data_IF_584825012000
#
_entry.id   IF_584825012000
#
_cell.length_a   1.000
_cell.length_b   1.000
_cell.length_c   1.000
_cell.angle_alpha   90.00
_cell.angle_beta   90.00
_cell.angle_gamma   90.00
#
_symmetry.space_group_name_H-M   'P 1'
#
loop_
_entity.id
_entity.type
_entity.pdbx_description
1 polymer ?
#
# COMPACT_ATOMS: atom_id res chain seq x y z
N UNK A 1 -36.59 -2.45 -52.36
CA UNK A 1 -37.69 -3.12 -51.73
C UNK A 1 -37.65 -2.56 -50.30
N UNK A 2 -38.48 -2.45 -49.28
CA UNK A 2 -39.79 -3.66 -48.77
C UNK A 2 -38.89 -5.05 -48.27
N UNK A 3 -39.01 -4.97 -46.92
CA UNK A 3 -39.94 -5.31 -45.50
C UNK A 3 -40.10 -7.32 -46.13
N UNK A 4 -40.59 -7.58 -44.68
CA UNK A 4 -40.99 -7.22 -43.56
C UNK A 4 -40.33 -8.08 -41.95
N UNK A 5 -40.53 -7.39 -41.07
CA UNK A 5 -41.39 -7.67 -40.00
C UNK A 5 -41.68 -8.88 -39.30
N UNK A 6 -41.56 -9.49 -38.21
CA UNK A 6 -41.94 -10.40 -37.37
C UNK A 6 -41.64 -9.84 -35.72
N UNK A 7 -42.61 -9.75 -34.96
CA UNK A 7 -43.04 -9.83 -33.54
C UNK A 7 -43.69 -10.87 -33.11
N UNK A 8 -42.96 -11.42 -32.01
CA UNK A 8 -44.05 -11.84 -31.17
C UNK A 8 -43.62 -11.47 -28.84
N UNK A 9 -45.00 -10.70 -28.64
CA UNK A 9 -44.52 -10.37 -27.02
C UNK A 9 -45.97 -11.25 -26.29
N UNK A 10 -45.83 -11.61 -25.21
CA UNK A 10 -46.62 -12.57 -24.37
C UNK A 10 -46.05 -11.88 -23.17
N UNK A 11 -46.99 -11.32 -22.29
CA UNK A 11 -46.35 -10.89 -20.39
C UNK A 11 -47.86 -12.07 -20.25
N UNK A 12 -47.44 -12.28 -18.74
CA UNK A 12 -48.49 -12.28 -17.18
C UNK A 12 -48.16 -12.55 -15.99
N UNK A 13 -48.83 -12.03 -14.73
CA UNK A 13 -48.92 -12.53 -13.55
C UNK A 13 -47.95 -12.47 -12.54
N UNK A 14 -47.83 -11.32 -12.02
CA UNK A 14 -47.11 -11.19 -10.13
C UNK A 14 -48.13 -12.40 -9.48
N UNK A 15 -48.25 -12.78 -8.64
CA UNK A 15 -48.91 -13.11 -7.56
C UNK A 15 -48.40 -13.05 -6.11
N UNK A 16 -49.08 -12.15 -4.95
CA UNK A 16 -48.71 -12.03 -4.04
C UNK A 16 -49.33 -13.29 -2.72
N UNK A 17 -48.59 -13.63 -1.21
CA UNK A 17 -49.05 -13.53 -0.65
C UNK A 17 -47.21 -14.02 0.35
N UNK A 18 -47.67 -13.92 1.74
CA UNK A 18 -48.48 -13.23 2.67
C UNK A 18 -47.73 -13.72 4.23
N UNK A 19 -48.03 -13.08 4.70
CA UNK A 19 -47.97 -12.86 6.38
C UNK A 19 -48.45 -13.30 7.30
N UNK A 20 -48.42 -14.58 8.67
CA UNK A 20 -48.08 -13.81 9.54
C UNK A 20 -46.63 -14.14 10.59
N UNK A 21 -46.24 -14.25 11.58
CA UNK A 21 -46.78 -13.36 12.90
C UNK A 21 -46.22 -13.96 14.64
N UNK A 22 -46.10 -13.24 15.14
CA UNK A 22 -46.19 -11.78 15.59
C UNK A 22 -45.07 -11.21 15.20
N UNK A 23 -44.34 -10.96 16.66
CA UNK A 23 -44.35 -10.60 17.97
C UNK A 23 -43.14 -9.72 18.65
N UNK A 24 -43.84 -8.85 20.13
CA UNK A 24 -43.35 -7.60 20.81
C UNK A 24 -42.86 -8.11 21.98
N UNK A 25 -42.12 -7.11 22.72
CA UNK A 25 -41.85 -6.66 23.97
C UNK A 25 -40.24 -5.46 24.10
N UNK A 26 -40.54 -4.47 24.67
CA UNK A 26 -39.19 -3.39 24.61
C UNK A 26 -38.71 -3.13 25.81
N UNK A 27 -37.66 -2.59 25.91
CA UNK A 27 -36.54 -1.30 26.72
C UNK A 27 -36.12 -1.90 27.67
N UNK A 28 -35.16 -1.15 28.47
CA UNK A 28 -35.43 0.47 28.35
C UNK A 28 -34.33 1.55 27.84
N UNK A 29 -34.51 2.35 27.62
CA UNK A 29 -33.33 3.79 27.56
C UNK A 29 -32.16 3.43 28.29
N UNK A 30 -30.96 3.75 28.30
CA UNK A 30 -29.67 4.54 28.56
C UNK A 30 -28.72 5.60 27.80
N UNK A 31 -28.94 6.81 27.84
CA UNK A 31 -28.19 7.92 27.57
C UNK A 31 -27.28 8.26 27.40
N UNK A 32 -26.42 8.11 26.33
CA UNK A 32 -25.05 9.15 26.73
C UNK A 32 -24.48 9.63 25.07
N UNK A 33 -24.20 10.99 24.67
CA UNK A 33 -24.24 11.89 23.82
C UNK A 33 -22.37 11.45 22.99
N UNK A 34 -21.98 11.50 21.95
CA UNK A 34 -21.27 11.24 21.25
C UNK A 34 -19.95 12.37 21.60
N UNK A 35 -18.81 12.53 21.24
CA UNK A 35 -18.00 12.32 19.80
C UNK A 35 -17.49 11.34 19.29
N UNK A 36 -17.56 11.83 18.06
CA UNK A 36 -17.21 10.64 16.95
C UNK A 36 -15.85 9.92 17.28
N UNK A 37 -15.35 8.58 16.48
CA UNK A 37 -15.61 7.87 15.64
C UNK A 37 -15.04 8.70 14.31
N UNK A 38 -13.51 9.29 14.52
CA UNK A 38 -12.55 8.89 13.46
C UNK A 38 -12.68 7.36 12.63
N UNK A 39 -13.47 6.93 11.98
CA UNK A 39 -13.91 6.06 10.84
C UNK A 39 -12.24 6.07 9.73
N UNK A 40 -11.41 5.56 9.90
CA UNK A 40 -10.76 5.30 8.86
C UNK A 40 -10.66 3.82 7.41
N UNK A 41 -11.66 4.29 6.68
CA UNK A 41 -11.94 3.27 5.61
C UNK A 41 -10.37 3.16 4.80
N UNK A 42 -9.93 1.93 4.19
CA UNK A 42 -10.99 1.13 3.39
C UNK A 42 -10.65 -0.46 3.55
N UNK A 43 -11.31 -1.32 4.20
CA UNK A 43 -11.86 -2.51 3.92
C UNK A 43 -10.59 -3.05 3.24
N UNK A 44 -10.49 -4.40 3.75
CA UNK A 44 -10.40 -5.69 2.81
C UNK A 44 -10.45 -6.55 3.64
N UNK A 45 -11.83 -7.69 3.39
CA UNK A 45 -12.24 -8.59 4.25
C UNK A 45 -11.83 -9.97 4.28
N UNK A 46 -10.36 -10.04 4.14
CA UNK A 46 -9.59 -11.44 3.85
C UNK A 46 -8.72 -11.21 5.05
N UNK A 47 -9.13 -12.10 6.29
CA UNK A 47 -8.82 -12.38 6.75
C UNK A 47 -8.52 -10.99 8.33
N UNK A 48 -9.15 -11.51 9.45
CA UNK A 48 -9.21 -10.30 10.36
C UNK A 48 -7.42 -10.88 11.04
N UNK A 49 -6.67 -10.46 11.19
CA UNK A 49 -5.18 -10.56 12.10
C UNK A 49 -5.50 -10.90 13.42
N UNK A 50 -5.23 -11.87 14.04
CA UNK A 50 -5.66 -11.96 15.34
C UNK A 50 -3.99 -10.99 16.20
N UNK A 51 -3.07 -10.36 15.80
CA UNK A 51 -1.72 -10.19 16.21
C UNK A 51 -2.67 -8.49 16.20
N UNK A 52 -1.57 -7.65 16.85
CA UNK A 52 -1.28 -6.19 16.28
C UNK A 52 -0.96 -5.75 14.90
N UNK A 53 -1.10 -5.11 14.07
CA UNK A 53 -0.63 -4.40 13.11
C UNK A 53 0.73 -4.76 13.18
N UNK A 54 1.78 -5.33 12.22
CA UNK A 54 3.23 -5.36 12.30
C UNK A 54 3.77 -3.74 12.34
N UNK A 55 4.72 -3.49 13.08
CA UNK A 55 5.13 -2.26 13.30
C UNK A 55 6.39 -2.68 12.23
N UNK A 56 6.36 -1.43 11.29
CA UNK A 56 6.92 -1.69 9.95
C UNK A 56 8.58 -0.78 10.08
N UNK A 57 9.62 -1.54 10.08
CA UNK A 57 11.11 -0.68 10.61
C UNK A 57 11.71 -0.68 8.98
N UNK A 58 12.40 0.40 9.42
CA UNK A 58 13.36 0.77 7.92
C UNK A 58 14.87 0.46 8.41
N UNK A 59 15.84 0.28 7.29
CA UNK A 59 17.37 0.21 7.46
C UNK A 59 17.66 -0.67 5.70
N UNK A 60 18.57 -1.28 6.30
CA UNK A 60 19.14 -2.17 4.89
C UNK A 60 18.00 -3.48 5.15
N UNK A 61 17.91 -3.87 3.47
CA UNK A 61 17.24 -5.25 3.43
C UNK A 61 17.90 -6.49 3.85
N UNK A 62 19.14 -6.86 4.44
CA UNK A 62 19.35 -7.60 5.63
C UNK A 62 18.95 -7.39 6.89
N UNK A 63 18.47 -6.41 7.20
CA UNK A 63 18.40 -5.94 8.45
C UNK A 63 16.99 -6.22 8.93
N UNK A 64 16.09 -5.97 7.65
CA UNK A 64 14.87 -5.74 7.33
C UNK A 64 14.43 -7.26 8.17
N UNK A 65 14.61 -8.56 8.35
CA UNK A 65 14.45 -10.10 7.75
C UNK A 65 14.50 -10.57 9.36
N UNK A 66 13.66 -11.47 9.61
CA UNK A 66 13.61 -12.23 10.74
C UNK A 66 15.27 -13.01 11.04
N UNK A 67 15.26 -13.49 12.28
CA UNK A 67 16.48 -14.54 12.39
C UNK A 67 16.90 -15.25 11.79
N UNK A 68 15.59 -16.17 10.78
CA UNK A 68 15.86 -17.35 9.85
C UNK A 68 16.29 -17.01 8.15
N UNK A 69 16.65 -15.27 8.52
CA UNK A 69 16.73 -14.88 6.57
C UNK A 69 15.20 -14.55 6.41
N UNK A 70 14.20 -15.22 6.28
CA UNK A 70 12.83 -14.62 6.07
C UNK A 70 12.29 -13.09 6.33
N UNK A 71 11.41 -12.96 5.44
CA UNK A 71 10.61 -11.75 5.53
C UNK A 71 9.92 -12.07 6.99
N UNK A 72 9.99 -10.93 8.02
CA UNK A 72 8.98 -10.78 9.07
C UNK A 72 7.18 -11.36 8.59
N UNK A 73 6.93 -12.84 9.52
CA UNK A 73 5.88 -12.77 9.35
C UNK A 73 4.25 -11.83 8.42
N UNK A 74 3.95 -12.19 7.37
CA UNK A 74 2.90 -10.66 7.33
C UNK A 74 3.18 -9.23 6.59
N UNK A 75 4.64 -9.13 6.16
CA UNK A 75 5.80 -8.14 5.84
C UNK A 75 5.81 -8.26 4.41
N UNK A 76 6.27 -7.81 3.41
CA UNK A 76 7.06 -6.99 2.45
C UNK A 76 8.15 -6.24 2.47
N UNK A 77 9.35 -6.51 2.06
CA UNK A 77 10.24 -5.60 1.95
C UNK A 77 10.60 -4.88 0.73
N UNK A 78 9.99 -3.55 0.51
CA UNK A 78 10.75 -2.71 -0.62
C UNK A 78 11.69 -2.16 -0.55
N UNK A 79 12.69 -2.32 -1.89
CA UNK A 79 14.52 -0.96 -1.98
C UNK A 79 13.67 0.04 -2.49
N UNK A 80 14.25 1.08 -1.82
CA UNK A 80 14.42 2.15 -1.89
C UNK A 80 15.92 3.12 -2.02
N UNK A 81 16.42 3.46 -3.46
CA UNK A 81 15.59 2.68 -4.45
C UNK A 81 15.50 1.43 -5.06
N UNK A 82 14.27 1.15 -5.92
CA UNK A 82 14.91 -0.44 -6.47
C UNK A 82 16.35 -0.84 -6.57
N UNK A 83 16.47 -1.95 -6.35
CA UNK A 83 18.13 -3.23 -6.28
C UNK A 83 18.05 -2.75 -7.75
N UNK A 84 17.42 -2.81 -9.07
CA UNK A 84 17.86 -2.76 -10.40
C UNK A 84 18.44 -1.07 -10.65
N UNK A 85 17.78 -0.58 -10.03
CA UNK A 85 18.54 1.03 -10.06
C UNK A 85 19.53 0.97 -9.80
N UNK A 86 20.15 0.84 -8.43
CA UNK A 86 21.08 0.62 -7.35
C UNK A 86 22.41 -0.17 -7.89
N UNK A 87 22.05 -1.24 -8.82
CA UNK A 87 22.84 -1.89 -9.44
C UNK A 87 23.76 -0.89 -10.35
N UNK A 88 23.63 -0.11 -11.22
CA UNK A 88 24.29 0.35 -12.11
C UNK A 88 25.30 1.27 -11.49
N UNK A 89 25.61 1.60 -10.07
CA UNK A 89 26.36 2.41 -8.83
C UNK A 89 27.41 1.15 -8.46
N UNK A 90 28.83 1.05 -9.28
CA UNK A 90 29.87 0.32 -8.79
C UNK A 90 30.37 0.06 -7.74
N UNK A 91 29.97 -1.31 -6.84
CA UNK A 91 30.68 -1.57 -5.20
C UNK A 91 29.44 -1.48 -4.69
N UNK A 92 27.76 -1.41 -5.33
CA UNK A 92 26.95 -1.13 -4.55
C UNK A 92 26.60 -2.79 -3.83
N UNK A 93 25.78 -2.88 -2.87
CA UNK A 93 25.56 -4.32 -2.11
C UNK A 93 24.36 -4.58 -2.12
N UNK A 94 23.67 -5.60 -2.28
CA UNK A 94 22.52 -5.93 -2.30
C UNK A 94 21.76 -6.08 -0.79
N UNK A 95 22.69 -6.43 -0.01
CA UNK A 95 22.46 -6.41 1.40
C UNK A 95 22.38 -5.55 2.20
N UNK A 96 23.13 -4.28 1.74
CA UNK A 96 23.10 -3.17 2.32
C UNK A 96 22.21 -1.84 1.78
N UNK A 97 21.44 -2.24 0.74
CA UNK A 97 21.08 -1.26 0.01
C UNK A 97 19.55 -0.84 0.84
N UNK A 98 19.34 0.54 0.94
CA UNK A 98 17.85 1.12 1.73
C UNK A 98 16.62 0.23 1.49
N UNK A 99 16.33 0.39 2.39
CA UNK A 99 14.71 -0.59 2.72
C UNK A 99 13.66 -0.39 3.75
N UNK A 100 12.58 -0.62 3.41
CA UNK A 100 11.37 -0.76 4.23
C UNK A 100 10.84 -1.64 4.05
N UNK A 101 9.74 -2.32 5.51
CA UNK A 101 9.00 -3.04 5.67
C UNK A 101 7.82 -2.54 5.11
N UNK A 102 6.56 -2.64 4.68
CA UNK A 102 5.22 -2.95 4.51
C UNK A 102 4.54 -4.24 4.16
N UNK A 103 2.73 -3.58 3.80
CA UNK A 103 1.77 -4.40 3.91
C UNK A 103 1.85 -5.06 2.50
N UNK A 104 1.53 -6.53 2.43
CA UNK A 104 1.57 -7.12 1.22
C UNK A 104 1.06 -6.17 -0.50
N UNK A 105 -0.08 -5.80 0.48
CA UNK A 105 -0.68 -5.67 -0.97
C UNK A 105 -0.37 -3.87 -1.14
N UNK A 106 0.77 -3.00 -0.32
CA UNK A 106 1.02 -1.92 -0.58
C UNK A 106 1.76 -1.85 -1.54
N UNK A 107 3.07 -2.97 -1.16
CA UNK A 107 4.18 -3.50 -1.93
C UNK A 107 3.57 -3.59 -3.36
N UNK A 108 2.74 -4.21 -3.78
CA UNK A 108 1.95 -4.21 -4.90
C UNK A 108 1.34 -3.01 -5.52
N UNK A 109 1.52 -1.90 -5.07
CA UNK A 109 0.52 -0.62 -5.31
C UNK A 109 1.76 0.21 -5.63
N UNK A 110 3.09 0.60 -4.74
CA UNK A 110 4.10 1.35 -4.86
C UNK A 110 4.72 1.32 -6.66
N UNK A 111 4.90 2.51 -7.23
CA UNK A 111 5.36 2.49 -8.48
C UNK A 111 6.79 1.95 -8.61
N UNK A 112 7.58 1.73 -7.73
CA UNK A 112 9.22 0.70 -7.51
C UNK A 112 8.53 -0.42 -7.70
N UNK A 113 7.43 -1.36 -7.59
CA UNK A 113 7.75 -2.52 -8.26
C UNK A 113 7.06 -2.87 -9.18
N UNK A 114 6.74 -4.59 -9.59
CA UNK A 114 6.23 -4.44 -10.63
C UNK A 114 6.42 -4.25 -12.24
N UNK A 115 5.41 -4.31 -12.99
CA UNK A 115 5.43 -4.59 -14.71
C UNK A 115 4.40 -3.69 -15.68
N UNK A 116 3.71 -2.86 -14.90
CA UNK A 116 2.96 -1.71 -15.36
C UNK A 116 3.55 -0.81 -15.84
N UNK A 117 3.29 -0.09 -16.71
CA UNK A 117 3.40 1.36 -17.70
C UNK A 117 4.01 1.82 -16.53
N UNK A 118 3.25 2.49 -15.64
CA UNK A 118 3.87 3.61 -14.72
C UNK A 118 5.18 3.14 -13.98
N UNK A 119 5.00 1.85 -13.23
CA UNK A 119 6.04 1.40 -12.82
C UNK A 119 7.26 1.40 -13.78
N UNK A 120 7.70 0.86 -15.19
CA UNK A 120 8.44 0.43 -15.63
C UNK A 120 8.89 2.39 -15.98
N UNK A 121 8.25 3.24 -16.20
CA UNK A 121 8.45 5.06 -16.59
C UNK A 121 9.12 4.90 -15.01
N UNK A 122 8.88 5.12 -13.69
CA UNK A 122 8.98 5.40 -12.33
C UNK A 122 10.35 4.76 -12.70
N UNK A 123 10.71 3.44 -12.60
CA UNK A 123 11.80 3.10 -12.55
C UNK A 123 12.70 3.91 -13.86
N UNK A 124 12.24 4.11 -14.99
CA UNK A 124 13.16 5.07 -16.26
C UNK A 124 13.70 6.00 -15.92
N UNK A 125 12.88 6.73 -14.91
CA UNK A 125 13.26 8.09 -14.21
C UNK A 125 14.44 7.81 -13.08
N UNK A 126 14.24 7.15 -12.14
CA UNK A 126 15.15 6.47 -11.04
C UNK A 126 16.50 6.41 -11.34
N UNK A 127 16.43 5.25 -12.83
CA UNK A 127 17.84 4.83 -13.62
C UNK A 127 18.42 6.46 -13.80
N UNK A 128 17.68 6.84 -14.64
CA UNK A 128 18.10 8.56 -15.30
C UNK A 128 18.93 9.23 -14.21
N UNK A 129 18.59 9.60 -13.07
CA UNK A 129 18.82 10.16 -11.97
C UNK A 129 19.65 9.28 -11.33
N UNK A 130 20.05 8.36 -11.13
CA UNK A 130 21.32 7.57 -11.00
C UNK A 130 22.52 7.47 -11.39
N UNK A 131 22.51 7.64 -12.75
CA UNK A 131 23.26 7.39 -14.03
C UNK A 131 23.74 8.91 -13.88
N UNK A 132 23.14 10.50 -13.35
CA UNK A 132 23.52 11.35 -13.11
C UNK A 132 24.47 11.57 -11.92
N UNK A 133 23.67 10.61 -11.37
CA UNK A 133 24.83 10.72 -10.02
C UNK A 133 24.01 11.34 -8.71
N UNK A 134 22.21 11.87 -9.26
CA UNK A 134 21.51 12.15 -8.29
C UNK A 134 20.62 11.64 -7.50
N UNK A 135 21.61 10.41 -6.32
CA UNK A 135 20.92 9.17 -6.22
C UNK A 135 20.05 9.82 -4.79
N UNK A 136 20.36 11.06 -4.26
CA UNK A 136 18.81 11.46 -3.40
C UNK A 136 17.82 11.87 -4.08
N UNK A 137 17.51 12.19 -5.31
CA UNK A 137 16.61 12.33 -6.03
C UNK A 137 15.49 11.33 -6.96
N UNK A 138 16.77 10.36 -6.63
CA UNK A 138 16.43 8.86 -6.76
C UNK A 138 15.14 7.96 -5.97
N UNK A 139 15.39 8.21 -4.44
CA UNK A 139 15.26 8.45 -3.24
C UNK A 139 14.22 9.23 -3.04
N UNK A 140 13.98 10.31 -3.17
CA UNK A 140 13.07 11.16 -2.99
C UNK A 140 12.05 10.62 -4.02
N UNK A 141 11.81 10.29 -5.06
CA UNK A 141 11.12 9.95 -6.07
C UNK A 141 10.40 8.71 -5.21
N UNK A 142 10.48 7.79 -4.50
CA UNK A 142 10.26 6.37 -3.91
C UNK A 142 9.40 6.89 -2.62
N UNK A 143 10.00 7.76 -2.00
CA UNK A 143 9.36 8.52 -0.42
C UNK A 143 8.03 9.11 -1.25
N UNK A 144 8.32 10.20 -1.96
CA UNK A 144 6.92 11.04 -2.62
C UNK A 144 6.41 9.85 -3.04
N UNK A 145 6.37 8.36 -3.64
CA UNK A 145 5.33 7.63 -4.54
C UNK A 145 4.59 6.87 -3.04
N UNK A 146 5.18 6.80 -1.85
CA UNK A 146 5.20 6.44 -0.54
C UNK A 146 3.68 7.24 0.06
N UNK A 147 4.81 8.52 0.71
CA UNK A 147 3.99 9.04 1.63
C UNK A 147 2.23 9.67 0.57
N UNK A 148 2.50 10.13 -0.83
CA UNK A 148 1.40 10.20 -1.58
C UNK A 148 0.27 9.10 -1.56
N UNK A 149 0.90 7.97 -1.18
CA UNK A 149 -0.30 6.60 -1.42
C UNK A 149 -0.92 6.31 -0.20
N UNK A 150 0.11 6.26 0.88
CA UNK A 150 0.19 5.83 2.59
C UNK A 150 0.19 6.78 3.37
N UNK A 151 -0.15 8.24 3.70
CA UNK A 151 0.37 9.16 4.10
C UNK A 151 0.46 9.10 5.27
N UNK A 152 1.71 9.11 6.56
CA UNK A 152 1.67 9.11 7.74
C UNK A 152 1.83 7.37 7.85
N UNK A 153 1.61 6.30 7.09
CA UNK A 153 1.21 5.33 7.62
C UNK A 153 3.06 4.35 7.41
N UNK A 154 3.75 5.09 6.55
CA UNK A 154 5.52 4.28 6.83
C UNK A 154 6.41 5.50 7.00
N UNK A 155 6.04 6.63 7.51
CA UNK A 155 6.92 7.68 7.82
C UNK A 155 8.23 7.41 8.86
N UNK A 156 8.00 6.57 9.73
CA UNK A 156 9.11 6.36 10.71
C UNK A 156 9.90 5.49 10.25
N UNK A 157 9.19 4.52 9.09
CA UNK A 157 10.09 3.41 8.63
C UNK A 157 11.17 3.88 7.35
N UNK A 158 10.63 5.12 7.35
CA UNK A 158 11.15 6.00 6.24
C UNK A 158 11.90 6.70 6.86
N UNK A 159 12.00 7.31 7.63
CA UNK A 159 12.70 8.28 8.93
C UNK A 159 14.17 6.98 9.36
N UNK A 160 13.48 5.69 9.79
CA UNK A 160 14.57 4.93 9.85
C UNK A 160 15.54 4.37 9.19
N UNK A 161 15.14 4.51 7.64
CA UNK A 161 15.78 4.52 6.73
C UNK A 161 16.62 4.83 5.98
N UNK A 162 16.22 6.25 6.33
CA UNK A 162 17.01 7.53 6.28
C UNK A 162 18.47 7.56 6.97
N UNK A 163 17.76 7.56 8.14
CA UNK A 163 18.97 8.11 9.47
C UNK A 163 20.14 6.87 9.39
N UNK A 164 19.59 5.51 8.98
CA UNK A 164 20.60 4.07 8.86
C UNK A 164 21.23 4.05 7.48
N UNK A 165 20.62 4.36 6.24
CA UNK A 165 21.26 3.91 4.76
C UNK A 165 21.80 5.16 3.99
N UNK A 166 20.89 6.27 4.52
CA UNK A 166 21.03 7.65 3.80
C UNK A 166 21.33 8.74 4.37
N UNK A 167 21.87 9.26 5.99
CA UNK A 167 22.36 10.24 6.50
C UNK A 167 22.77 11.31 5.98
N UNK A 168 23.28 11.27 4.84
CA UNK A 168 24.00 12.18 4.36
C UNK A 168 22.73 13.00 3.91
N UNK A 169 22.04 12.10 3.09
CA UNK A 169 20.14 12.59 2.69
C UNK A 169 19.29 13.10 3.88
N UNK A 170 19.57 12.95 5.32
CA UNK A 170 18.44 14.10 6.30
C UNK A 170 17.72 14.44 5.95
N UNK A 171 17.88 15.66 5.18
CA UNK A 171 16.89 15.97 4.69
C UNK A 171 16.04 15.91 4.13
N UNK A 172 15.74 14.60 3.42
CA UNK A 172 14.70 14.02 2.95
C UNK A 172 13.38 13.53 4.16
N UNK A 173 13.94 13.44 4.83
CA UNK A 173 12.92 13.62 6.38
C UNK A 173 11.69 14.99 6.20
N UNK A 174 12.11 15.75 5.65
CA UNK A 174 11.50 16.80 5.53
C UNK A 174 10.48 16.65 4.45
N UNK A 175 10.26 15.50 4.13
CA UNK A 175 8.99 14.75 3.06
C UNK A 175 8.08 14.20 3.70
N UNK A 176 8.62 14.24 4.45
CA UNK A 176 7.47 12.95 5.57
C UNK A 176 6.37 14.03 6.68
N UNK A 177 5.38 13.46 6.84
CA UNK A 177 4.54 14.04 7.76
C UNK A 177 4.93 14.04 9.54
#
# INVERSE_FOLDING_TARGET
MRAAIGKFVRSTKRRNRGRPGVNRRPGPHSTNTTPAETINPLTNKNKLRKDPPPVYNGGSYKDLKGSDGKNIPGTQINHIPPCDTMKQIPGWKYDAGGAMQMDYIDHRAVHSTGSAADSLLHRAHQNQLVANGQIRDAIALDIQDITRRFPGKYDDSLREMIDKCYPEYGDLKDMLN
#
